data_IF_590050141794
#
_entry.id   IF_590050141794
#
_cell.length_a   1.000
_cell.length_b   1.000
_cell.length_c   1.000
_cell.angle_alpha   90.00
_cell.angle_beta   90.00
_cell.angle_gamma   90.00
#
_symmetry.space_group_name_H-M   'P 1'
#
loop_
_entity.id
_entity.type
_entity.pdbx_description
1 polymer ?
#
# COMPACT_ATOMS: atom_id res chain seq x y z
N UNK A 1 -4.40 48.67 -28.44
CA UNK A 1 -5.59 47.43 -27.98
C UNK A 1 -4.84 46.17 -27.72
N UNK A 2 -4.40 45.90 -29.45
CA UNK A 2 -3.75 44.42 -29.90
C UNK A 2 -2.32 43.76 -28.44
N UNK A 3 -1.74 44.76 -27.85
CA UNK A 3 -0.36 44.41 -27.43
C UNK A 3 -1.57 44.08 -25.97
N UNK A 4 -2.77 44.56 -25.11
CA UNK A 4 -3.25 44.05 -23.98
C UNK A 4 -3.93 42.55 -24.08
N UNK A 5 -4.49 42.86 -25.04
CA UNK A 5 -4.75 41.29 -25.40
C UNK A 5 -4.37 39.87 -25.82
N UNK A 6 -3.25 40.17 -26.15
CA UNK A 6 -2.18 39.32 -26.84
C UNK A 6 -1.45 38.70 -25.31
N UNK A 7 -1.33 39.30 -24.29
CA UNK A 7 -1.16 39.44 -22.53
C UNK A 7 -1.73 38.48 -22.08
N UNK A 8 -3.16 38.97 -22.49
CA UNK A 8 -4.19 37.97 -21.87
C UNK A 8 -4.34 36.40 -22.33
N UNK A 9 -4.14 36.53 -23.39
CA UNK A 9 -4.11 35.34 -23.86
C UNK A 9 -3.04 33.98 -23.54
N UNK A 10 -1.69 35.38 -23.35
CA UNK A 10 -0.57 34.31 -22.86
C UNK A 10 -0.93 33.89 -21.21
N UNK A 11 -1.51 34.73 -20.24
CA UNK A 11 -1.77 34.40 -19.03
C UNK A 11 -2.99 33.39 -19.14
N UNK A 12 -3.89 33.19 -20.13
CA UNK A 12 -4.87 32.07 -19.67
C UNK A 12 -4.50 30.45 -20.60
N UNK A 13 -2.81 30.76 -20.97
CA UNK A 13 -2.47 29.63 -21.77
C UNK A 13 -1.17 29.06 -20.65
N UNK A 14 -1.26 30.04 -19.50
CA UNK A 14 -0.01 29.34 -18.28
C UNK A 14 -0.89 28.41 -18.00
N UNK A 15 -2.34 28.51 -17.80
CA UNK A 15 -3.15 27.69 -16.28
C UNK A 15 -3.68 26.47 -16.98
N UNK A 16 -3.51 26.32 -18.26
CA UNK A 16 -3.10 24.21 -18.57
C UNK A 16 -1.95 23.60 -17.76
N UNK A 17 -1.73 23.99 -16.24
CA UNK A 17 -1.27 23.28 -15.70
C UNK A 17 -1.39 21.75 -15.54
N UNK A 18 -0.25 20.65 -16.06
CA UNK A 18 -1.29 19.23 -16.04
C UNK A 18 -1.15 19.07 -14.39
N UNK A 19 -3.17 19.07 -14.26
CA UNK A 19 -3.25 18.81 -12.81
C UNK A 19 -2.78 17.36 -12.70
N UNK A 20 -2.50 16.62 -11.63
CA UNK A 20 -2.40 15.31 -11.11
C UNK A 20 -3.74 14.90 -10.76
N UNK A 21 -4.40 13.67 -11.97
CA UNK A 21 -6.16 13.43 -11.31
C UNK A 21 -5.89 12.44 -10.04
N UNK A 22 -6.33 13.53 -9.10
CA UNK A 22 -6.70 12.35 -7.84
C UNK A 22 -7.99 12.42 -7.77
N UNK A 23 -8.83 11.71 -7.46
CA UNK A 23 -10.14 11.39 -7.86
C UNK A 23 -10.36 10.88 -6.13
N UNK A 24 -11.53 11.06 -5.67
CA UNK A 24 -12.15 10.80 -4.00
C UNK A 24 -13.69 10.11 -4.65
N UNK A 25 -13.31 8.82 -4.25
CA UNK A 25 -14.63 7.70 -4.06
C UNK A 25 -15.41 7.51 -2.67
N UNK A 26 -16.16 7.20 -2.83
CA UNK A 26 -17.19 5.98 -1.38
C UNK A 26 -17.35 4.85 -1.72
N UNK A 27 -16.95 4.00 -1.77
CA UNK A 27 -16.93 2.56 -1.52
C UNK A 27 -18.09 1.75 -0.37
N UNK A 28 -19.35 1.66 -1.11
CA UNK A 28 -20.18 0.78 -0.12
C UNK A 28 -19.89 -0.29 -0.07
N UNK A 29 -19.21 -1.30 1.70
CA UNK A 29 -19.29 -2.31 1.86
C UNK A 29 -20.27 -3.00 2.55
N UNK A 30 -20.67 -3.92 2.07
CA UNK A 30 -21.73 -5.23 2.53
C UNK A 30 -20.66 -5.94 3.77
N UNK A 31 -19.53 -5.80 3.73
CA UNK A 31 -18.69 -6.67 4.79
C UNK A 31 -18.38 -5.77 5.97
N UNK A 32 -18.00 -4.35 5.85
CA UNK A 32 -17.69 -3.28 6.67
C UNK A 32 -19.49 -2.91 7.50
N UNK A 33 -20.53 -3.13 6.56
CA UNK A 33 -21.98 -2.42 6.75
C UNK A 33 -21.68 -1.18 6.84
N UNK A 34 -21.05 -0.64 6.11
CA UNK A 34 -20.84 0.67 5.73
C UNK A 34 -20.09 1.08 4.28
N UNK A 35 -19.96 2.93 4.25
CA UNK A 35 -19.03 3.60 3.24
C UNK A 35 -18.01 3.88 3.91
N UNK A 36 -16.73 3.68 2.75
CA UNK A 36 -15.34 3.94 3.19
C UNK A 36 -15.29 5.04 1.94
N UNK A 37 -14.16 6.13 2.42
CA UNK A 37 -13.91 6.79 1.20
C UNK A 37 -12.71 6.46 1.53
N UNK A 38 -12.19 6.49 -0.34
CA UNK A 38 -10.61 6.33 -0.88
C UNK A 38 -10.57 7.48 -1.70
N UNK A 39 -9.23 7.66 -1.69
CA UNK A 39 -8.36 8.41 -2.54
C UNK A 39 -7.62 7.91 -3.38
N UNK A 40 -7.92 8.18 -5.32
CA UNK A 40 -7.14 7.31 -6.36
C UNK A 40 -5.84 8.71 -6.79
N UNK A 41 -5.25 8.36 -7.17
CA UNK A 41 -4.21 9.14 -8.02
C UNK A 41 -4.08 7.96 -9.16
N UNK A 42 -4.54 8.81 -10.57
CA UNK A 42 -4.34 8.44 -11.95
C UNK A 42 -2.94 8.89 -12.42
N UNK A 43 -1.87 8.09 -12.93
CA UNK A 43 -0.91 8.83 -13.56
C UNK A 43 -0.39 9.29 -14.76
N UNK A 44 0.28 10.22 -14.99
CA UNK A 44 0.10 11.18 -15.76
C UNK A 44 0.25 10.20 -16.93
N UNK A 45 -0.62 10.54 -18.48
CA UNK A 45 -0.63 9.51 -19.69
C UNK A 45 -1.45 8.16 -19.36
N UNK A 46 -2.27 8.15 -18.40
CA UNK A 46 -2.95 7.06 -18.43
C UNK A 46 -4.33 7.34 -19.84
N UNK A 47 -4.77 8.16 -19.73
CA UNK A 47 -5.93 8.14 -20.73
C UNK A 47 -5.11 8.61 -22.36
N UNK A 48 -4.16 8.94 -22.20
CA UNK A 48 -3.33 8.40 -23.84
C UNK A 48 -3.17 7.16 -23.93
N UNK A 49 -3.13 6.59 -23.31
CA UNK A 49 -2.50 4.67 -23.42
C UNK A 49 -3.09 4.06 -23.35
N UNK A 50 -4.36 3.85 -24.17
CA UNK A 50 -5.49 2.44 -23.56
C UNK A 50 -5.30 1.48 -23.23
N UNK A 51 -3.94 0.92 -24.31
CA UNK A 51 -2.97 -0.38 -23.67
C UNK A 51 -2.83 -0.63 -22.42
N UNK A 52 -1.61 0.27 -22.06
CA UNK A 52 -1.24 0.19 -20.86
C UNK A 52 -1.51 -0.44 -19.63
N UNK A 53 -1.11 -1.53 -18.67
CA UNK A 53 -1.68 -1.77 -17.20
C UNK A 53 -0.54 -0.69 -16.66
N UNK A 54 -1.08 -0.64 -15.17
CA UNK A 54 -0.29 -0.21 -14.50
C UNK A 54 0.06 -0.79 -13.19
N UNK A 55 1.59 -1.04 -12.59
CA UNK A 55 0.99 -1.42 -10.58
C UNK A 55 0.02 -0.68 -10.08
N UNK A 56 -0.43 -1.21 -9.31
CA UNK A 56 -1.60 -1.03 -8.30
C UNK A 56 -0.79 -0.64 -6.71
N UNK A 57 -1.10 -0.01 -6.32
CA UNK A 57 -0.71 0.53 -4.68
C UNK A 57 -1.72 0.58 -4.05
N UNK A 58 -1.80 0.12 -2.81
CA UNK A 58 -2.53 0.35 -1.90
C UNK A 58 -2.17 0.81 -0.93
N UNK A 59 -2.42 1.96 -0.32
CA UNK A 59 -2.09 2.73 0.86
C UNK A 59 -3.11 3.22 1.80
N UNK A 60 -2.91 2.30 2.83
CA UNK A 60 -2.95 2.68 4.35
C UNK A 60 -3.04 3.72 4.92
N UNK A 61 -3.89 4.36 5.92
CA UNK A 61 -3.91 5.71 6.56
C UNK A 61 -3.79 6.78 5.33
N UNK A 62 -4.95 6.88 4.58
CA UNK A 62 -4.95 7.99 3.70
C UNK A 62 -4.10 9.34 3.80
N UNK A 63 -5.07 9.40 5.06
CA UNK A 63 -4.91 10.92 5.63
C UNK A 63 -3.79 11.77 5.41
N UNK A 64 -2.81 10.75 5.73
CA UNK A 64 -0.90 11.58 5.89
C UNK A 64 -0.20 10.62 4.85
N UNK A 65 -0.24 9.39 4.18
CA UNK A 65 0.58 8.52 4.10
C UNK A 65 0.44 8.64 2.28
N UNK A 66 -0.76 8.77 1.86
CA UNK A 66 -1.11 9.10 0.56
C UNK A 66 -0.40 9.79 -0.98
N UNK A 67 -0.71 11.52 0.26
CA UNK A 67 0.01 12.45 -1.02
C UNK A 67 1.62 12.27 -0.79
N UNK A 68 2.10 11.83 0.60
CA UNK A 68 3.88 11.74 0.51
C UNK A 68 4.30 10.58 -0.67
N UNK A 69 3.45 9.35 -0.63
CA UNK A 69 3.56 7.96 -1.31
C UNK A 69 3.65 8.33 -2.84
N UNK A 70 2.78 9.45 -3.54
CA UNK A 70 1.90 9.88 -4.42
C UNK A 70 3.59 10.42 -5.38
N UNK A 71 3.54 11.64 -4.36
CA UNK A 71 4.88 12.19 -4.36
C UNK A 71 5.88 11.84 -4.49
N UNK A 72 6.50 10.87 -4.21
CA UNK A 72 7.31 9.78 -4.18
C UNK A 72 7.76 9.28 -5.92
N UNK A 73 5.87 8.16 -5.89
CA UNK A 73 6.38 7.36 -6.92
C UNK A 73 6.25 8.55 -7.81
N UNK A 74 5.61 9.87 -8.41
CA UNK A 74 6.12 10.61 -9.21
C UNK A 74 7.53 10.64 -9.43
N UNK A 75 8.39 11.48 -8.81
CA UNK A 75 9.87 11.57 -8.50
C UNK A 75 10.71 10.25 -9.06
N UNK A 76 10.28 9.05 -8.63
CA UNK A 76 10.78 8.16 -9.23
C UNK A 76 10.43 7.69 -10.76
N UNK A 77 8.96 8.27 -10.77
CA UNK A 77 8.54 7.36 -12.51
C UNK A 77 9.42 8.66 -13.60
N UNK A 78 10.01 9.92 -12.67
CA UNK A 78 10.28 10.87 -13.98
C UNK A 78 12.08 10.40 -13.87
N UNK A 79 12.29 9.59 -12.83
CA UNK A 79 13.77 9.31 -12.82
C UNK A 79 14.50 8.20 -13.00
N UNK A 80 12.95 7.51 -13.70
CA UNK A 80 13.35 5.95 -14.63
C UNK A 80 13.92 5.09 -13.28
N UNK A 81 13.02 5.04 -12.21
CA UNK A 81 13.60 4.29 -11.05
C UNK A 81 12.28 3.07 -10.52
N UNK A 82 11.35 3.83 -11.26
CA UNK A 82 10.25 3.12 -10.62
C UNK A 82 8.78 3.04 -11.61
N UNK A 83 8.12 2.41 -12.71
CA UNK A 83 7.50 2.33 -12.94
C UNK A 83 6.19 3.40 -12.85
N UNK A 84 5.51 4.22 -13.30
CA UNK A 84 4.28 4.74 -13.02
C UNK A 84 3.13 3.81 -12.88
N UNK A 85 2.68 4.36 -11.65
CA UNK A 85 1.77 3.46 -11.24
C UNK A 85 0.63 4.57 -10.43
N UNK A 86 -1.08 3.33 -10.30
CA UNK A 86 -1.92 3.90 -9.99
C UNK A 86 -2.30 3.81 -8.09
N UNK A 87 -2.42 4.56 -7.34
CA UNK A 87 -2.33 4.78 -6.40
C UNK A 87 -3.93 4.64 -5.85
N UNK A 88 -4.22 3.82 -5.00
CA UNK A 88 -5.42 3.88 -3.71
C UNK A 88 -5.14 4.02 -2.17
N UNK A 89 -5.49 4.80 -1.73
CA UNK A 89 -5.45 5.59 -0.33
C UNK A 89 -7.04 4.96 0.50
N UNK A 90 -6.88 3.95 1.52
CA UNK A 90 -7.78 3.66 2.28
C UNK A 90 -8.01 4.72 3.21
N UNK A 91 -9.33 5.46 3.38
CA UNK A 91 -9.38 6.47 4.98
C UNK A 91 -9.40 5.91 5.95
N UNK A 92 -9.30 5.92 7.16
CA UNK A 92 -9.38 4.70 8.16
C UNK A 92 -9.14 6.33 9.83
N UNK A 93 -9.48 7.40 9.39
CA UNK A 93 -9.46 8.26 10.24
C UNK A 93 -10.58 7.86 11.36
N UNK A 94 -11.46 7.85 11.09
CA UNK A 94 -12.91 7.41 12.38
C UNK A 94 -12.41 5.53 12.53
N UNK A 95 -11.88 4.90 12.29
CA UNK A 95 -11.91 3.71 12.14
C UNK A 95 -10.64 2.89 12.52
N UNK A 96 -9.84 3.62 12.35
CA UNK A 96 -8.44 3.14 12.62
C UNK A 96 -8.41 1.63 13.76
N UNK A 97 -8.21 2.36 14.49
CA UNK A 97 -8.91 1.17 16.09
C UNK A 97 -9.19 -0.46 15.61
N UNK A 98 -10.39 -0.29 15.19
CA UNK A 98 -10.96 -1.43 14.67
C UNK A 98 -10.26 -2.16 13.48
N UNK A 99 -10.01 -1.49 12.45
CA UNK A 99 -9.39 -1.55 11.81
C UNK A 99 -8.33 -2.30 11.16
N UNK A 100 -7.55 -2.07 12.81
CA UNK A 100 -6.27 -2.68 12.68
C UNK A 100 -5.88 -3.23 13.75
N UNK A 101 -6.87 -3.80 14.78
CA UNK A 101 -6.94 -4.60 15.88
C UNK A 101 -6.42 -5.98 15.68
N UNK A 102 -5.64 -6.07 16.47
CA UNK A 102 -4.58 -7.39 17.28
C UNK A 102 -5.28 -7.94 18.38
N UNK A 103 -5.42 -9.37 18.78
CA UNK A 103 -5.59 -10.11 19.75
C UNK A 103 -4.15 -10.08 20.36
N UNK A 104 -3.81 -9.32 21.44
CA UNK A 104 -2.51 -9.01 22.50
C UNK A 104 -1.97 -10.42 22.68
N UNK A 105 -2.44 -11.43 22.85
CA UNK A 105 -2.11 -12.93 23.12
C UNK A 105 -1.74 -13.67 21.58
N UNK A 106 -2.31 -13.78 20.57
CA UNK A 106 -2.11 -14.69 19.58
C UNK A 106 -1.58 -13.98 18.52
N UNK A 107 -1.60 -12.90 18.52
CA UNK A 107 -1.28 -11.67 17.12
C UNK A 107 -1.95 -11.72 16.21
N UNK A 108 -3.22 -12.55 16.41
CA UNK A 108 -4.17 -12.77 14.36
C UNK A 108 -5.32 -11.61 14.82
N UNK A 109 -5.46 -11.21 13.54
CA UNK A 109 -6.31 -10.08 13.24
C UNK A 109 -8.19 -10.25 14.72
N UNK A 110 -8.39 -9.16 14.96
CA UNK A 110 -9.67 -9.67 15.63
C UNK A 110 -10.83 -9.27 14.59
N UNK A 111 -12.08 -10.20 15.25
CA UNK A 111 -12.78 -9.90 14.00
C UNK A 111 -13.58 -8.59 13.10
N UNK A 112 -13.09 -7.99 13.61
CA UNK A 112 -13.49 -6.41 13.23
C UNK A 112 -12.31 -5.64 12.37
N UNK A 113 -10.87 -6.49 12.44
CA UNK A 113 -9.46 -6.29 11.33
C UNK A 113 -9.58 -7.10 10.49
N UNK A 114 -10.34 -8.75 10.53
CA UNK A 114 -10.72 -9.20 9.59
C UNK A 114 -11.46 -8.29 8.99
N UNK A 115 -12.77 -8.39 9.17
CA UNK A 115 -13.32 -7.66 7.96
C UNK A 115 -12.92 -6.41 7.43
N UNK A 116 -12.37 -5.67 8.09
CA UNK A 116 -11.21 -4.28 6.79
C UNK A 116 -10.37 -5.35 5.97
N UNK A 117 -9.75 -6.17 6.43
CA UNK A 117 -9.10 -7.21 5.53
C UNK A 117 -9.81 -7.76 4.62
N UNK A 118 -10.73 -8.33 4.39
CA UNK A 118 -11.69 -8.83 3.59
C UNK A 118 -11.98 -7.64 2.32
N UNK A 119 -12.93 -6.53 2.90
CA UNK A 119 -12.72 -5.14 2.46
C UNK A 119 -12.24 -5.01 1.58
N UNK A 120 -10.44 -5.03 1.62
CA UNK A 120 -9.24 -4.47 0.90
C UNK A 120 -9.22 -5.79 -0.08
N UNK A 121 -9.93 -6.70 0.14
CA UNK A 121 -9.26 -8.21 -0.98
C UNK A 121 -10.33 -8.17 -1.76
N UNK A 122 -11.60 -8.26 -1.75
CA UNK A 122 -13.16 -8.14 -1.94
C UNK A 122 -13.50 -7.41 -2.72
N UNK A 123 -13.71 -5.87 -1.62
CA UNK A 123 -13.99 -4.78 -2.24
C UNK A 123 -13.02 -3.78 -2.95
N UNK A 124 -12.17 -3.52 -2.35
CA UNK A 124 -10.97 -2.78 -2.97
C UNK A 124 -10.57 -3.08 -4.07
N UNK A 125 -9.83 -3.92 -4.17
CA UNK A 125 -9.20 -5.03 -5.58
C UNK A 125 -10.26 -5.27 -6.84
N UNK A 126 -11.46 -5.52 -6.44
CA UNK A 126 -12.67 -5.83 -7.36
C UNK A 126 -13.23 -4.49 -7.75
N UNK A 127 -13.04 -3.62 -7.44
CA UNK A 127 -13.28 -2.06 -7.78
C UNK A 127 -12.21 -1.70 -8.54
N UNK A 128 -11.37 -1.79 -8.37
CA UNK A 128 -9.41 -0.95 -8.87
C UNK A 128 -9.60 -1.86 -9.77
N UNK A 129 -9.71 -3.08 -10.22
CA UNK A 129 -9.24 -3.93 -11.54
C UNK A 129 -10.94 -3.80 -12.10
N UNK A 130 -12.07 -3.31 -11.91
CA UNK A 130 -13.38 -3.40 -13.09
C UNK A 130 -13.39 -1.85 -13.29
N UNK A 131 -12.66 -0.74 -12.59
CA UNK A 131 -12.53 0.27 -13.50
C UNK A 131 -11.28 1.03 -13.58
N UNK A 132 -10.10 0.08 -13.68
CA UNK A 132 -8.96 0.72 -13.66
C UNK A 132 -8.29 -0.38 -14.71
N UNK A 133 -7.26 -0.22 -15.60
CA UNK A 133 -5.99 -0.67 -16.43
C UNK A 133 -4.65 -1.13 -15.22
N UNK A 134 -5.16 -1.83 -14.71
CA UNK A 134 -3.97 -2.52 -13.50
C UNK A 134 -3.30 -3.51 -13.77
N UNK A 135 -2.10 -4.28 -13.35
CA UNK A 135 -1.23 -4.68 -13.92
C UNK A 135 -1.23 -5.67 -12.38
N UNK A 136 -1.37 -7.11 -13.00
CA UNK A 136 -1.20 -8.13 -11.75
C UNK A 136 -0.23 -7.91 -10.54
N UNK A 137 0.95 -6.79 -10.99
CA UNK A 137 1.93 -6.33 -9.26
C UNK A 137 1.00 -5.59 -8.45
N UNK A 138 0.76 -6.15 -7.22
CA UNK A 138 0.34 -5.30 -6.26
C UNK A 138 0.63 -4.96 -4.81
N UNK A 139 0.87 -3.45 -4.33
CA UNK A 139 1.98 -3.44 -3.27
C UNK A 139 0.96 -2.54 -2.41
N UNK A 140 1.12 -3.21 -0.95
CA UNK A 140 0.21 -2.51 0.25
C UNK A 140 1.17 -1.85 1.10
N UNK A 141 1.34 -0.82 1.15
CA UNK A 141 1.63 0.26 2.15
C UNK A 141 0.97 0.56 3.20
N UNK A 142 1.89 0.49 4.53
CA UNK A 142 0.70 0.96 5.78
C UNK A 142 2.15 1.55 6.64
N UNK A 143 2.09 2.64 7.86
CA UNK A 143 2.55 2.76 8.98
C UNK A 143 2.29 2.73 10.07
N UNK A 144 3.33 2.13 10.95
CA UNK A 144 3.11 2.21 12.54
C UNK A 144 2.27 0.92 12.81
N UNK A 145 0.95 0.60 13.32
CA UNK A 145 0.40 -0.08 13.05
C UNK A 145 -0.67 -0.45 12.36
N UNK A 146 -0.68 0.26 11.43
CA UNK A 146 -1.32 -0.08 9.96
C UNK A 146 -0.37 -0.70 9.49
N UNK A 147 0.87 -0.96 9.49
CA UNK A 147 2.49 -1.97 9.18
C UNK A 147 1.30 -3.14 9.54
N UNK A 148 1.44 -3.40 10.71
CA UNK A 148 1.23 -4.77 11.79
C UNK A 148 0.17 -5.44 10.43
N UNK A 149 -1.22 -4.72 9.81
CA UNK A 149 -1.81 -4.94 9.32
C UNK A 149 -1.48 -6.11 8.04
N UNK A 150 -0.26 -5.73 7.39
CA UNK A 150 0.24 -6.16 6.18
C UNK A 150 0.21 -7.45 6.25
N UNK A 151 1.11 -7.80 7.43
CA UNK A 151 1.83 -9.16 7.74
C UNK A 151 0.69 -10.21 7.35
N UNK A 152 -0.60 -9.92 7.41
CA UNK A 152 -1.25 -10.70 7.72
C UNK A 152 -2.09 -11.45 6.34
N UNK A 153 -1.53 -10.33 5.60
CA UNK A 153 -1.57 -10.56 3.87
C UNK A 153 -0.65 -11.71 3.57
N UNK A 154 0.48 -11.82 4.07
CA UNK A 154 1.82 -12.90 4.35
C UNK A 154 0.83 -14.18 4.64
N UNK A 155 0.30 -14.00 5.48
CA UNK A 155 -0.41 -15.46 5.75
C UNK A 155 -1.69 -16.19 4.78
N UNK A 156 -2.48 -15.28 3.82
CA UNK A 156 -3.45 -15.78 3.04
C UNK A 156 -2.98 -16.96 2.48
N UNK A 157 -3.89 -17.78 1.87
CA UNK A 157 -3.71 -18.86 1.10
C UNK A 157 -3.71 -18.62 -0.51
N UNK A 158 -3.87 -17.25 -0.82
CA UNK A 158 -3.70 -17.15 -1.47
C UNK A 158 -3.07 -15.59 -2.09
N UNK A 159 -1.97 -15.48 -3.09
CA UNK A 159 -1.06 -15.02 -3.31
C UNK A 159 -1.59 -13.01 -4.03
N UNK A 160 -2.02 -12.55 -3.69
CA UNK A 160 -2.56 -11.46 -5.04
C UNK A 160 -1.84 -10.00 -4.01
N UNK A 161 -1.11 -9.91 -3.17
CA UNK A 161 -0.05 -9.03 -2.91
C UNK A 161 1.69 -9.28 -3.21
N UNK A 162 2.14 -8.38 -4.10
CA UNK A 162 3.48 -8.81 -4.53
C UNK A 162 4.21 -8.09 -3.55
N UNK A 163 4.23 -6.60 -3.02
CA UNK A 163 4.90 -5.73 -2.16
C UNK A 163 4.23 -5.90 -1.08
N UNK A 164 5.24 -5.97 0.19
CA UNK A 164 4.56 -6.09 1.30
C UNK A 164 5.27 -4.54 1.34
N UNK A 165 5.01 -3.41 2.44
CA UNK A 165 5.52 -2.29 2.76
C UNK A 165 5.32 -1.65 4.09
N UNK A 166 6.17 -2.25 4.99
CA UNK A 166 6.03 -2.10 6.45
C UNK A 166 6.57 -0.83 6.82
N UNK A 167 5.90 0.48 6.73
CA UNK A 167 7.06 1.69 7.26
C UNK A 167 7.07 2.04 8.57
N UNK A 168 7.84 1.94 9.47
CA UNK A 168 7.98 1.67 10.96
C UNK A 168 6.87 0.99 11.83
N UNK A 169 6.85 -0.31 11.33
CA UNK A 169 5.83 -1.00 12.24
C UNK A 169 5.85 -1.23 13.52
N UNK A 170 5.09 -1.64 14.46
CA UNK A 170 4.67 -2.13 15.59
C UNK A 170 4.43 -3.07 15.87
N UNK A 171 5.32 -4.28 15.68
CA UNK A 171 5.16 -5.79 15.80
C UNK A 171 5.29 -5.76 16.90
N UNK A 172 4.61 -6.85 17.80
CA UNK A 172 4.40 -7.09 19.12
C UNK A 172 4.99 -8.86 19.13
N UNK A 173 5.59 -9.41 20.09
CA UNK A 173 6.33 -10.72 20.19
C UNK A 173 5.09 -11.45 19.65
N UNK A 174 4.07 -11.81 19.74
CA UNK A 174 2.97 -12.36 19.18
C UNK A 174 2.72 -12.45 17.84
N UNK A 175 2.77 -11.47 17.07
CA UNK A 175 2.58 -10.81 15.81
C UNK A 175 3.89 -11.81 14.90
N UNK A 176 4.84 -11.54 15.66
CA UNK A 176 6.31 -11.72 15.00
C UNK A 176 6.08 -13.49 15.34
N UNK A 177 6.12 -14.27 16.35
CA UNK A 177 5.67 -15.47 16.58
C UNK A 177 4.82 -16.08 15.28
N UNK A 178 3.45 -15.51 15.60
CA UNK A 178 2.18 -15.66 14.50
C UNK A 178 2.77 -16.01 12.91
N UNK A 179 3.49 -14.78 12.83
CA UNK A 179 3.98 -14.42 11.30
C UNK A 179 5.09 -15.50 11.07
N UNK A 180 6.00 -15.82 11.85
CA UNK A 180 7.05 -16.92 11.66
C UNK A 180 7.06 -18.46 11.89
N UNK A 181 6.24 -18.47 12.68
CA UNK A 181 5.54 -19.90 12.52
C UNK A 181 4.40 -20.16 10.95
N UNK A 182 3.91 -19.32 10.70
CA UNK A 182 3.26 -19.72 9.28
C UNK A 182 3.65 -20.43 8.56
N UNK A 183 5.39 -20.51 8.35
CA UNK A 183 6.23 -20.93 7.33
C UNK A 183 5.47 -20.64 5.75
N UNK A 184 4.63 -20.17 5.53
CA UNK A 184 4.47 -18.95 4.23
C UNK A 184 4.38 -19.51 3.08
N UNK A 185 3.91 -20.87 2.94
CA UNK A 185 3.65 -22.19 2.16
C UNK A 185 3.15 -21.90 0.92
N UNK A 186 2.31 -20.42 0.21
CA UNK A 186 1.92 -20.40 -1.06
C UNK A 186 3.25 -19.63 -1.44
N UNK A 187 4.22 -18.75 -1.04
CA UNK A 187 5.41 -18.50 -2.17
C UNK A 187 6.68 -19.51 -2.31
N UNK A 188 6.34 -20.53 -2.08
CA UNK A 188 6.74 -21.69 -2.68
C UNK A 188 6.42 -22.23 -3.44
N UNK A 189 4.90 -22.24 -3.85
CA UNK A 189 4.25 -22.99 -5.45
C UNK A 189 4.13 -21.47 -6.25
N UNK A 190 4.10 -20.24 -6.00
CA UNK A 190 3.88 -19.29 -7.03
C UNK A 190 5.50 -18.88 -7.96
N UNK A 191 5.51 -18.89 -8.76
CA UNK A 191 6.51 -18.21 -9.88
C UNK A 191 6.74 -16.54 -9.71
N UNK A 192 5.84 -15.95 -9.52
CA UNK A 192 6.16 -14.41 -9.02
C UNK A 192 6.84 -14.23 -8.16
N UNK A 193 7.98 -13.26 -8.16
CA UNK A 193 8.47 -12.78 -7.47
C UNK A 193 7.78 -11.50 -6.23
N UNK A 194 8.48 -12.06 -4.51
CA UNK A 194 7.46 -11.35 -3.67
C UNK A 194 8.50 -10.32 -3.19
N UNK A 195 8.47 -9.28 -2.55
CA UNK A 195 8.84 -8.54 -1.83
C UNK A 195 8.55 -8.21 -0.33
N UNK A 196 9.10 -7.78 0.67
CA UNK A 196 8.71 -7.64 1.93
C UNK A 196 9.85 -6.70 2.26
N UNK A 197 9.41 -4.93 2.95
CA UNK A 197 9.95 -4.50 3.18
C UNK A 197 9.42 -4.06 4.82
N UNK A 198 10.52 -3.41 5.58
CA UNK A 198 10.37 -2.89 6.76
C UNK A 198 11.35 -1.79 7.14
N UNK A 199 11.07 -0.69 7.87
CA UNK A 199 12.41 0.14 8.56
C UNK A 199 11.68 0.49 9.69
N UNK A 200 12.88 1.50 10.39
CA UNK A 200 12.54 2.03 11.51
C UNK A 200 13.06 3.52 11.63
N UNK A 201 12.16 4.65 11.46
CA UNK A 201 13.15 5.79 11.61
C UNK A 201 13.10 6.40 12.91
N UNK A 202 13.04 5.69 13.99
CA UNK A 202 13.48 6.01 15.17
C UNK A 202 14.63 5.73 16.15
N UNK A 203 16.06 5.86 16.09
CA UNK A 203 16.72 5.51 16.67
C UNK A 203 16.68 5.36 18.38
N UNK A 204 15.68 5.59 18.49
CA UNK A 204 15.15 5.98 20.04
C UNK A 204 14.45 4.54 20.67
N UNK A 205 14.29 3.73 19.78
CA UNK A 205 13.24 3.17 20.44
C UNK A 205 13.66 1.20 19.86
N UNK A 206 14.97 0.92 20.99
CA UNK A 206 16.03 0.16 20.56
C UNK A 206 15.18 -1.39 20.43
N UNK A 207 13.82 -1.48 21.47
CA UNK A 207 13.35 -2.81 21.47
C UNK A 207 12.31 -2.88 19.54
N UNK A 208 11.96 -1.47 19.26
CA UNK A 208 10.87 -1.92 18.20
C UNK A 208 12.02 -2.29 16.95
N UNK A 209 12.97 -1.81 17.13
CA UNK A 209 14.37 -2.27 16.18
C UNK A 209 14.45 -3.65 16.11
N UNK A 210 14.75 -4.32 16.92
CA UNK A 210 15.13 -5.28 17.46
C UNK A 210 13.63 -6.68 17.06
N UNK A 211 12.47 -6.21 17.35
CA UNK A 211 11.40 -6.97 16.97
C UNK A 211 11.72 -6.90 15.11
N UNK A 212 11.54 -5.88 14.75
CA UNK A 212 11.71 -5.49 13.03
C UNK A 212 13.01 -6.56 12.40
N UNK A 213 13.94 -6.59 12.99
CA UNK A 213 15.13 -7.68 12.42
C UNK A 213 14.60 -9.56 13.09
N UNK A 214 14.17 -9.43 14.01
CA UNK A 214 13.81 -10.34 14.12
C UNK A 214 12.62 -11.25 12.80
N UNK A 215 11.95 -10.36 12.59
CA UNK A 215 10.38 -10.39 11.48
C UNK A 215 11.50 -10.74 10.48
N UNK A 216 12.49 -9.86 9.98
CA UNK A 216 13.04 -10.02 8.78
C UNK A 216 14.00 -10.86 9.01
N UNK A 217 15.08 -11.55 10.12
CA UNK A 217 15.43 -12.77 9.90
C UNK A 217 14.75 -13.97 9.93
N UNK A 218 13.77 -13.91 10.66
CA UNK A 218 12.20 -15.34 11.03
C UNK A 218 12.43 -15.51 9.09
N UNK A 219 11.84 -14.34 8.39
CA UNK A 219 11.44 -14.33 6.72
C UNK A 219 12.31 -14.99 6.01
N UNK A 220 13.80 -14.19 5.87
CA UNK A 220 15.06 -14.33 5.79
C UNK A 220 15.52 -16.18 6.05
N UNK A 221 15.01 -16.82 6.96
CA UNK A 221 15.35 -18.26 7.17
C UNK A 221 14.49 -18.72 6.49
N UNK A 222 12.86 -18.75 5.85
CA UNK A 222 12.59 -19.76 5.40
C UNK A 222 13.05 -20.02 3.59
N UNK A 223 14.01 -19.57 3.08
CA UNK A 223 14.57 -19.52 2.00
C UNK A 223 13.60 -20.00 1.02
N UNK A 224 12.91 -18.60 1.02
CA UNK A 224 11.81 -18.94 -0.65
C UNK A 224 12.70 -18.38 -1.65
N UNK A 225 12.56 -18.97 -2.61
CA UNK A 225 13.42 -18.83 -3.83
C UNK A 225 12.50 -17.34 -4.26
N UNK A 226 11.75 -16.69 -4.36
CA UNK A 226 11.16 -15.70 -5.23
C UNK A 226 10.43 -14.65 -3.93
N UNK A 227 10.79 -14.55 -2.83
CA UNK A 227 10.61 -14.04 -1.48
C UNK A 227 11.97 -13.49 -1.25
N UNK A 228 11.55 -11.72 -1.42
CA UNK A 228 12.94 -10.57 -1.18
C UNK A 228 12.74 -9.86 0.16
N UNK A 229 13.39 -10.23 0.73
CA UNK A 229 13.41 -9.29 2.49
C UNK A 229 14.45 -8.28 2.15
N UNK A 230 13.92 -7.09 1.99
CA UNK A 230 14.56 -5.59 2.15
C UNK A 230 15.08 -4.80 3.11
N UNK A 231 16.58 -4.99 3.86
CA UNK A 231 16.31 -4.61 5.13
C UNK A 231 17.12 -3.14 4.89
N UNK A 232 16.45 -1.74 5.19
CA UNK A 232 17.38 -0.84 4.71
C UNK A 232 17.68 -0.52 6.21
N UNK A 233 18.92 0.39 6.70
CA UNK A 233 19.73 0.39 7.85
C UNK A 233 19.52 1.87 7.37
N UNK A 234 18.74 2.83 8.06
CA UNK A 234 18.78 4.11 7.92
C UNK A 234 19.43 4.63 9.20
#
# INVERSE_FOLDING_TARGET
MIKKSLTLIFILFCFCGFSQKTIQKKIESVILETTRNIKIYIPEGYEKDSIKNYPLTIVLDEEYLFDMYVGNSILFAKKDKAPKQIVVGISMEETKVKDISFDVNTGRLTSSARGFYEFIRDDILFYMESNYRTSPFISLVGYGYSANLITHFLQEDTAFINSFICINPNFSDAIEQELISYNLPKFRKEDNTFYFYSNNSSSFLLNKQQQIDKVQKGLSSLELKNFNVINDVM
#
